data_IF_027571306262
#
_entry.id   IF_027571306262
#
_cell.length_a   1.000
_cell.length_b   1.000
_cell.length_c   1.000
_cell.angle_alpha   90.00
_cell.angle_beta   90.00
_cell.angle_gamma   90.00
#
_symmetry.space_group_name_H-M   'P 1'
#
loop_
_entity.id
_entity.type
_entity.pdbx_description
1 polymer ?
#
# COMPACT_ATOMS: atom_id res chain seq x y z
N UNK A 1 36.58 -13.88 32.52
CA UNK A 1 35.20 -14.28 32.40
C UNK A 1 34.27 -13.75 31.07
N UNK A 2 34.52 -14.10 29.95
CA UNK A 2 33.55 -13.17 28.75
C UNK A 2 31.90 -13.63 28.92
N UNK A 3 31.59 -12.53 28.96
CA UNK A 3 30.37 -12.23 28.94
C UNK A 3 29.69 -12.15 27.24
N UNK A 4 29.23 -13.33 26.88
CA UNK A 4 28.28 -13.10 25.28
C UNK A 4 27.04 -12.09 26.35
N UNK A 5 26.55 -11.75 24.93
CA UNK A 5 25.11 -11.26 24.88
C UNK A 5 24.05 -12.13 24.17
N UNK A 6 23.57 -12.77 25.30
CA UNK A 6 22.39 -13.85 24.61
C UNK A 6 21.38 -12.69 23.75
N UNK A 7 21.30 -12.86 22.36
CA UNK A 7 20.41 -12.29 21.35
C UNK A 7 18.75 -13.08 21.89
N UNK A 8 18.14 -12.47 22.69
CA UNK A 8 16.77 -13.24 22.98
C UNK A 8 15.83 -13.18 21.46
N UNK A 9 15.41 -14.71 21.10
CA UNK A 9 15.05 -15.04 20.19
C UNK A 9 13.59 -14.60 19.98
N UNK A 10 12.81 -14.30 21.31
CA UNK A 10 11.06 -14.11 20.85
C UNK A 10 10.79 -12.66 20.72
N UNK A 11 11.42 -11.82 20.67
CA UNK A 11 10.76 -10.58 19.80
C UNK A 11 10.52 -10.84 18.55
N UNK A 12 11.53 -10.94 17.76
CA UNK A 12 11.57 -11.36 16.32
C UNK A 12 10.61 -12.24 15.24
N UNK A 13 10.08 -13.12 15.92
CA UNK A 13 8.72 -14.31 15.69
C UNK A 13 7.23 -13.18 15.36
N UNK A 14 7.42 -12.63 16.71
CA UNK A 14 5.90 -11.53 16.39
C UNK A 14 5.89 -10.58 15.09
N UNK A 15 7.41 -9.98 14.97
CA UNK A 15 7.28 -9.00 13.88
C UNK A 15 7.20 -9.01 12.72
N UNK A 16 7.57 -9.82 12.49
CA UNK A 16 7.43 -11.17 10.58
C UNK A 16 6.00 -11.32 10.67
N UNK A 17 5.30 -12.19 11.15
CA UNK A 17 3.87 -12.84 11.33
C UNK A 17 2.92 -11.52 11.28
N UNK A 18 2.85 -10.65 11.81
CA UNK A 18 2.39 -9.54 11.73
C UNK A 18 2.90 -8.29 10.65
N UNK A 19 3.79 -8.57 10.30
CA UNK A 19 4.34 -7.86 8.68
C UNK A 19 3.93 -8.90 7.59
N UNK A 20 3.78 -10.34 7.38
CA UNK A 20 3.02 -11.23 6.39
C UNK A 20 1.77 -10.95 6.55
N UNK A 21 1.12 -10.78 7.45
CA UNK A 21 -0.43 -10.25 7.76
C UNK A 21 -0.88 -9.19 7.10
N UNK A 22 -0.14 -8.20 7.67
CA UNK A 22 -0.41 -7.04 6.77
C UNK A 22 -0.50 -7.40 5.29
N UNK A 23 0.71 -7.81 4.94
CA UNK A 23 1.10 -8.12 3.26
C UNK A 23 -0.18 -8.64 2.62
N UNK A 24 -0.64 -10.00 3.27
CA UNK A 24 -1.96 -10.56 3.06
C UNK A 24 -2.63 -9.73 2.76
N UNK A 25 -3.22 -8.86 3.68
CA UNK A 25 -4.52 -8.50 3.62
C UNK A 25 -4.60 -6.80 2.93
N UNK A 26 -3.04 -6.59 2.69
CA UNK A 26 -3.16 -5.24 1.31
C UNK A 26 -2.93 -6.02 -0.11
N UNK A 27 -2.87 -7.31 0.14
CA UNK A 27 -3.19 -8.31 -1.20
C UNK A 27 -4.45 -8.58 -1.54
N UNK A 28 -5.17 -9.27 -0.62
CA UNK A 28 -6.69 -9.09 -0.54
C UNK A 28 -7.95 -7.75 -0.93
N UNK A 29 -6.99 -6.87 -0.23
CA UNK A 29 -8.07 -5.69 -0.48
C UNK A 29 -7.50 -5.07 -1.46
N UNK A 30 -6.43 -4.96 -1.97
CA UNK A 30 -5.93 -4.68 -3.62
C UNK A 30 -6.43 -5.34 -4.64
N UNK A 31 -6.58 -6.35 -4.46
CA UNK A 31 -7.43 -7.72 -5.59
C UNK A 31 -8.88 -7.21 -5.71
N UNK A 32 -9.66 -7.21 -4.50
CA UNK A 32 -10.97 -6.67 -4.57
C UNK A 32 -11.42 -5.71 -4.81
N UNK A 33 -10.88 -4.64 -4.80
CA UNK A 33 -10.62 -3.01 -5.14
C UNK A 33 -10.48 -3.13 -6.87
N UNK A 34 -9.78 -4.35 -7.54
CA UNK A 34 -9.35 -4.37 -8.77
C UNK A 34 -10.54 -4.69 -9.76
N UNK A 35 -10.87 -5.99 -9.29
CA UNK A 35 -11.56 -6.38 -9.62
C UNK A 35 -13.24 -5.68 -9.83
N UNK A 36 -13.65 -4.80 -8.73
CA UNK A 36 -15.11 -3.70 -8.86
C UNK A 36 -14.42 -2.95 -9.83
N UNK A 37 -13.08 -2.35 -10.43
CA UNK A 37 -12.94 -1.10 -11.11
C UNK A 37 -11.99 -1.10 -12.44
N UNK A 38 -12.57 -2.12 -13.30
CA UNK A 38 -11.61 -2.57 -14.59
C UNK A 38 -11.67 -1.10 -15.44
N UNK A 39 -12.54 -0.63 -14.87
CA UNK A 39 -12.16 0.76 -16.20
C UNK A 39 -11.82 1.95 -15.47
N UNK A 40 -11.13 2.34 -14.59
CA UNK A 40 -10.59 3.59 -13.87
C UNK A 40 -9.61 3.11 -12.86
N UNK A 41 -8.93 1.88 -12.91
CA UNK A 41 -7.43 1.75 -12.41
C UNK A 41 -6.56 2.72 -12.18
N UNK A 42 -6.15 2.85 -11.36
CA UNK A 42 -4.94 4.07 -11.11
C UNK A 42 -4.27 3.64 -11.91
N UNK A 43 -3.18 4.37 -12.05
CA UNK A 43 -1.35 4.28 -12.63
C UNK A 43 -0.81 4.09 -11.41
N UNK A 44 0.28 3.19 -11.80
CA UNK A 44 1.28 2.82 -10.98
C UNK A 44 2.59 3.17 -11.07
N UNK A 45 3.26 3.41 -10.15
CA UNK A 45 4.29 4.17 -10.90
C UNK A 45 5.71 2.63 -10.74
N UNK A 46 6.73 3.35 -11.42
CA UNK A 46 7.29 1.90 -11.82
C UNK A 46 8.30 1.88 -10.75
N UNK A 47 8.34 0.69 -9.95
CA UNK A 47 9.26 0.74 -8.51
C UNK A 47 10.66 0.47 -9.66
N UNK A 48 11.84 0.64 -8.45
CA UNK A 48 13.27 -0.08 -8.69
C UNK A 48 13.36 -0.85 -7.88
N UNK A 49 14.54 -1.87 -8.56
CA UNK A 49 14.45 -2.84 -8.18
C UNK A 49 15.36 -3.26 -7.19
N UNK A 50 15.39 -2.33 -6.33
CA UNK A 50 16.17 -2.27 -4.65
C UNK A 50 15.92 -4.08 -4.32
N UNK A 51 17.03 -4.59 -3.19
CA UNK A 51 16.48 -5.79 -2.50
C UNK A 51 15.26 -5.76 -1.54
N UNK A 52 15.10 -4.86 -1.10
CA UNK A 52 13.99 -4.38 0.11
C UNK A 52 12.57 -4.66 -1.36
N UNK A 53 12.29 -4.16 -2.11
CA UNK A 53 11.26 -4.03 -3.35
C UNK A 53 11.49 -5.88 -3.51
N UNK A 54 12.28 -6.12 -3.81
CA UNK A 54 12.41 -7.58 -4.11
C UNK A 54 11.72 -8.72 -3.13
N UNK A 55 11.89 -8.35 -2.05
CA UNK A 55 12.11 -9.27 -0.81
C UNK A 55 10.26 -9.40 -0.69
N UNK A 56 9.77 -7.95 -0.51
CA UNK A 56 8.37 -7.46 -0.97
C UNK A 56 7.41 -8.60 -2.10
N UNK A 57 8.11 -8.48 -3.08
CA UNK A 57 7.76 -9.34 -4.23
C UNK A 57 7.55 -10.48 -3.99
N UNK A 58 8.63 -11.26 -3.39
CA UNK A 58 8.94 -12.14 -3.22
C UNK A 58 8.11 -13.02 -2.24
N UNK A 59 7.70 -12.14 -1.13
CA UNK A 59 6.74 -12.96 -0.01
C UNK A 59 5.56 -12.51 -0.34
N UNK A 60 5.09 -12.07 -1.51
CA UNK A 60 3.42 -11.68 -1.89
C UNK A 60 3.22 -13.00 -3.40
N UNK A 61 4.51 -13.50 -3.78
CA UNK A 61 4.12 -14.17 -5.25
C UNK A 61 4.00 -15.36 -4.76
N UNK A 62 3.93 -16.07 -3.19
CA UNK A 62 2.92 -17.45 -3.14
C UNK A 62 1.59 -17.24 -2.28
N UNK A 63 1.65 -16.12 -2.33
CA UNK A 63 -0.20 -15.85 -1.75
C UNK A 63 -0.84 -15.29 -2.65
N UNK A 64 -0.49 -14.91 -3.80
CA UNK A 64 -0.80 -15.32 -5.43
C UNK A 64 -1.59 -16.31 -6.00
N UNK A 65 -0.55 -17.70 -5.88
CA UNK A 65 -1.36 -18.89 -6.42
C UNK A 65 -2.29 -19.15 -6.08
N UNK A 66 -2.54 -18.70 -4.78
CA UNK A 66 -3.88 -19.12 -4.29
C UNK A 66 -5.39 -18.58 -5.30
N UNK A 67 -5.24 -17.29 -5.56
CA UNK A 67 -5.82 -16.29 -6.23
C UNK A 67 -6.47 -16.84 -7.68
N UNK A 68 -4.93 -17.34 -8.21
CA UNK A 68 -4.61 -17.53 -9.85
C UNK A 68 -5.36 -18.83 -10.04
N UNK A 69 -5.47 -19.73 -9.02
CA UNK A 69 -5.70 -21.25 -9.17
C UNK A 69 -7.07 -21.27 -8.81
N UNK A 70 -8.23 -19.83 -8.58
CA UNK A 70 -9.58 -19.63 -8.32
C UNK A 70 -10.19 -18.92 -9.25
N UNK A 71 -8.98 -18.30 -10.18
CA UNK A 71 -9.63 -17.51 -11.19
C UNK A 71 -10.20 -17.84 -12.45
N UNK A 72 -11.81 -17.05 -12.67
CA UNK A 72 -12.82 -17.68 -13.33
C UNK A 72 -12.41 -17.36 -15.15
N UNK A 73 -11.77 -16.04 -15.54
CA UNK A 73 -11.94 -15.84 -16.57
C UNK A 73 -9.82 -14.67 -17.09
N UNK A 74 -10.10 -14.60 -18.03
CA UNK A 74 -8.78 -13.35 -18.53
C UNK A 74 -8.69 -12.40 -17.73
N UNK A 75 -10.16 -11.65 -17.41
CA UNK A 75 -10.35 -10.41 -16.83
C UNK A 75 -10.01 -10.21 -14.82
N UNK A 76 -10.68 -11.60 -14.93
CA UNK A 76 -10.55 -11.78 -13.30
C UNK A 76 -9.23 -12.04 -12.63
N UNK A 77 -8.08 -12.52 -13.89
CA UNK A 77 -6.94 -12.85 -13.82
C UNK A 77 -5.73 -11.68 -13.86
N UNK A 78 -6.07 -10.77 -15.02
CA UNK A 78 -6.12 -9.50 -15.17
C UNK A 78 -6.19 -8.21 -13.66
N UNK A 79 -7.35 -8.47 -13.29
CA UNK A 79 -7.95 -8.42 -12.10
C UNK A 79 -6.73 -8.36 -10.96
N UNK A 80 -6.08 -9.61 -10.89
CA UNK A 80 -5.44 -9.98 -9.68
C UNK A 80 -3.96 -9.86 -9.83
N UNK A 81 -3.57 -9.96 -11.18
CA UNK A 81 -2.53 -8.85 -11.19
C UNK A 81 -1.90 -7.88 -11.02
N UNK A 82 -3.18 -7.00 -11.55
CA UNK A 82 -3.17 -5.18 -11.49
C UNK A 82 -3.21 -5.35 -10.02
N UNK A 83 -4.20 -6.01 -9.40
CA UNK A 83 -4.03 -5.74 -7.71
C UNK A 83 -2.84 -5.94 -7.01
N UNK A 84 -2.52 -7.26 -7.34
CA UNK A 84 -0.68 -7.62 -7.05
C UNK A 84 0.23 -6.20 -6.84
N UNK A 85 -0.11 -5.74 -7.98
CA UNK A 85 1.29 -4.83 -8.71
C UNK A 85 0.70 -3.49 -7.71
N UNK A 86 -0.47 -3.51 -7.25
CA UNK A 86 -1.12 -1.95 -6.48
C UNK A 86 -0.58 -2.58 -5.26
N UNK A 87 -0.94 -3.88 -4.79
CA UNK A 87 -0.24 -4.20 -3.19
C UNK A 87 1.52 -3.58 -3.36
N UNK A 88 1.92 -4.37 -3.81
CA UNK A 88 3.68 -4.07 -3.98
C UNK A 88 3.88 -2.37 -3.79
N UNK A 89 2.99 -2.03 -4.74
CA UNK A 89 3.00 -0.36 -4.48
C UNK A 89 2.75 0.35 -3.17
N UNK A 90 1.65 0.20 -2.90
CA UNK A 90 1.27 0.23 -1.55
C UNK A 90 2.25 -0.07 -0.08
N UNK A 91 2.61 -1.49 -0.52
CA UNK A 91 3.82 -1.72 0.65
C UNK A 91 4.75 -1.02 1.19
N UNK A 92 5.55 -1.25 -0.49
CA UNK A 92 6.77 0.20 -0.20
C UNK A 92 6.69 1.47 -0.29
N UNK A 93 5.33 1.62 0.21
CA UNK A 93 5.23 3.48 0.10
C UNK A 93 5.47 4.10 -1.62
N UNK A 94 4.86 3.68 -2.34
CA UNK A 94 5.44 4.01 -4.09
C UNK A 94 4.07 5.33 -4.00
N UNK A 95 4.20 6.06 -5.08
CA UNK A 95 2.72 7.22 -5.27
C UNK A 95 1.94 5.99 -6.20
N UNK A 96 0.48 5.99 -5.95
CA UNK A 96 -0.21 5.53 -6.82
C UNK A 96 -1.24 6.70 -7.14
N UNK A 97 -1.16 7.41 -9.14
CA UNK A 97 -2.11 8.16 -8.91
C UNK A 97 -3.46 7.64 -9.59
N UNK A 98 -4.65 8.16 -8.71
CA UNK A 98 -5.89 8.14 -9.59
C UNK A 98 -6.27 8.40 -10.93
N UNK A 99 -6.12 7.58 -11.58
CA UNK A 99 -6.97 7.95 -12.98
C UNK A 99 -8.40 8.90 -13.22
N UNK A 100 -7.85 10.24 -12.54
CA UNK A 100 -8.79 10.84 -13.11
C UNK A 100 -8.24 12.83 -11.92
N UNK A 101 -7.33 12.22 -11.57
CA UNK A 101 -6.81 13.69 -11.31
C UNK A 101 -5.30 13.63 -11.89
N UNK A 102 -4.91 14.39 -13.06
CA UNK A 102 -3.66 15.37 -13.11
C UNK A 102 -3.90 16.43 -12.62
N UNK A 103 -3.53 16.38 -11.05
CA UNK A 103 -3.04 17.63 -10.49
C UNK A 103 -1.93 17.60 -9.76
N UNK A 104 -0.48 18.18 -10.56
CA UNK A 104 0.70 18.67 -10.23
C UNK A 104 0.92 18.72 -8.44
N UNK A 105 1.59 18.00 -7.63
CA UNK A 105 1.91 18.46 -6.53
C UNK A 105 3.33 17.58 -6.34
N UNK A 106 3.91 18.39 -6.83
CA UNK A 106 5.24 18.36 -6.02
C UNK A 106 5.47 19.23 -4.91
N UNK A 107 6.62 18.08 -4.20
CA UNK A 107 6.66 18.68 -2.61
C UNK A 107 6.61 20.06 -2.26
N UNK A 108 6.03 20.33 -0.35
CA UNK A 108 6.19 21.12 0.11
C UNK A 108 5.64 20.50 1.33
N UNK A 109 6.06 20.19 2.41
CA UNK A 109 6.00 21.02 3.83
C UNK A 109 4.86 22.48 4.60
N UNK A 110 4.02 22.19 5.26
CA UNK A 110 4.11 22.89 6.45
C UNK A 110 3.17 23.57 6.10
N UNK A 111 1.31 23.51 6.17
CA UNK A 111 0.62 24.05 7.07
C UNK A 111 -0.40 23.80 8.29
N UNK A 112 0.53 24.09 9.31
CA UNK A 112 -0.08 23.82 10.44
C UNK A 112 -0.34 25.26 10.89
N UNK A 113 -1.60 25.93 10.80
CA UNK A 113 -2.13 27.30 11.90
C UNK A 113 -3.48 27.25 11.72
N UNK A 114 -4.12 27.08 12.61
CA UNK A 114 -4.89 27.98 13.41
C UNK A 114 -6.55 28.68 12.62
N UNK A 115 -7.42 27.71 12.62
CA UNK A 115 -8.84 28.58 12.43
C UNK A 115 -9.54 28.79 14.08
N UNK A 116 -8.96 29.89 14.94
CA UNK A 116 -9.72 30.35 16.04
C UNK A 116 -9.42 31.38 16.05
N UNK A 117 -10.72 32.20 16.33
CA UNK A 117 -11.15 33.10 15.98
C UNK A 117 -11.91 34.34 14.80
N UNK A 118 -12.69 34.73 14.95
CA UNK A 118 -13.40 35.75 15.47
C UNK A 118 -14.98 35.55 14.98
N UNK A 119 -15.46 35.26 15.77
CA UNK A 119 -17.29 36.05 15.63
C UNK A 119 -17.02 37.16 15.57
N UNK A 120 -17.47 38.17 14.40
CA UNK A 120 -17.27 39.56 14.74
C UNK A 120 -19.50 39.71 14.23
N UNK A 121 -20.12 40.02 14.88
CA UNK A 121 -21.43 40.38 14.71
C UNK A 121 -21.29 41.57 13.35
N UNK A 122 -21.91 42.19 12.67
CA UNK A 122 -22.56 42.99 11.68
C UNK A 122 -24.23 42.78 11.81
N UNK A 123 -24.68 43.63 12.95
CA UNK A 123 -26.39 44.18 12.31
C UNK A 123 -26.34 45.23 11.73
N UNK A 124 -26.98 45.88 10.45
CA UNK A 124 -27.16 46.94 10.18
C UNK A 124 -27.91 46.36 8.83
N UNK A 125 -30.00 46.41 8.93
CA UNK A 125 -30.25 47.05 7.98
C UNK A 125 -31.71 46.93 8.69
#
# INVERSE_FOLDING_TARGET
>A
MEHTPRKNPKKEKTDNELEIELMRSTLEEAIMETRSTLKNRPRLTRIALSKRNRAVVRALNPMLVTYLEASRDLCDTDSILFGTALAVCRIIGAKVSTAGRATGQSSGEKELRSVSQGLELSSAD
#
